data_IF_901438163402
#
_entry.id   IF_901438163402
#
_cell.length_a   1.000
_cell.length_b   1.000
_cell.length_c   1.000
_cell.angle_alpha   90.00
_cell.angle_beta   90.00
_cell.angle_gamma   90.00
#
_symmetry.space_group_name_H-M   'P 1'
#
loop_
_entity.id
_entity.type
_entity.pdbx_description
1 polymer ?
#
# COMPACT_ATOMS: atom_id res chain seq x y z
N UNK A 1 5.57 14.91 0.63
CA UNK A 1 6.67 14.25 -0.49
C UNK A 1 6.87 12.78 0.60
N UNK A 2 6.64 13.37 1.72
CA UNK A 2 6.85 12.11 3.07
C UNK A 2 5.55 11.08 2.79
N UNK A 3 4.51 11.17 2.57
CA UNK A 3 3.56 9.93 2.59
C UNK A 3 3.81 9.65 1.28
N UNK A 4 4.10 9.67 -0.20
CA UNK A 4 4.65 8.92 -0.94
C UNK A 4 5.71 8.43 -0.97
N UNK A 5 6.66 8.56 -0.31
CA UNK A 5 8.08 8.10 0.01
C UNK A 5 7.68 7.15 1.34
N UNK A 6 6.90 7.01 1.64
CA UNK A 6 6.44 6.17 2.71
C UNK A 6 6.04 4.56 2.08
N UNK A 7 5.10 4.78 1.17
CA UNK A 7 4.65 4.13 0.27
C UNK A 7 5.26 3.19 -0.12
N UNK A 8 6.71 3.46 -0.39
CA UNK A 8 7.69 2.46 -0.65
C UNK A 8 7.92 0.42 -0.02
N UNK A 9 7.02 0.88 0.67
CA UNK A 9 6.71 -0.22 1.65
C UNK A 9 5.97 -1.40 0.94
N UNK A 10 4.91 -0.84 0.03
CA UNK A 10 4.02 -1.88 -0.63
C UNK A 10 5.21 -2.78 -1.25
N UNK A 11 6.31 -2.27 -2.18
CA UNK A 11 6.93 -3.29 -2.78
C UNK A 11 7.71 -4.79 -1.96
N UNK A 12 8.11 -3.99 -0.36
CA UNK A 12 8.27 -5.24 0.96
C UNK A 12 7.41 -6.78 1.09
N UNK A 13 5.95 -5.57 0.58
CA UNK A 13 4.85 -6.60 1.35
C UNK A 13 4.36 -7.34 -0.18
N UNK A 14 4.40 -6.47 -1.54
CA UNK A 14 4.34 -7.45 -2.29
C UNK A 14 5.18 -8.95 -2.64
N UNK A 15 6.42 -8.59 -2.24
CA UNK A 15 7.52 -9.44 -2.26
C UNK A 15 7.53 -10.79 -1.35
N UNK A 16 6.59 -10.20 -0.04
CA UNK A 16 6.09 -11.27 0.90
C UNK A 16 5.33 -11.96 0.37
N UNK A 17 4.04 -11.31 0.02
CA UNK A 17 2.82 -12.02 -0.79
C UNK A 17 2.85 -12.59 -1.76
N UNK A 18 3.91 -12.63 -2.48
CA UNK A 18 4.59 -13.63 -3.63
C UNK A 18 5.83 -14.42 -3.13
N UNK A 19 5.45 -14.82 -1.97
CA UNK A 19 6.31 -16.02 -1.36
C UNK A 19 6.06 -17.24 -1.90
N UNK A 20 7.22 -17.87 -2.75
CA UNK A 20 6.63 -19.04 -3.00
C UNK A 20 7.92 -19.92 -2.30
N UNK A 21 7.33 -21.62 -2.44
CA UNK A 21 9.16 -22.43 -1.93
C UNK A 21 9.65 -22.50 -3.24
N UNK A 22 10.97 -22.63 -2.96
CA UNK A 22 11.62 -23.62 -3.94
C UNK A 22 11.12 -24.57 -4.57
N UNK A 23 11.67 -24.78 -6.20
CA UNK A 23 11.45 -25.66 -6.81
C UNK A 23 11.42 -26.65 -6.61
N UNK A 24 10.64 -27.69 -6.11
CA UNK A 24 10.57 -29.09 -5.85
C UNK A 24 10.21 -29.73 -4.53
N UNK A 25 10.25 -28.11 -3.53
CA UNK A 25 9.79 -27.89 -2.22
C UNK A 25 8.78 -27.62 -1.39
N UNK A 26 7.68 -28.63 -0.96
CA UNK A 26 6.72 -28.39 -0.12
C UNK A 26 6.65 -26.89 0.61
N UNK A 27 5.21 -26.67 0.64
CA UNK A 27 4.50 -25.20 1.53
C UNK A 27 4.88 -25.44 2.71
N UNK A 28 5.93 -24.65 3.04
CA UNK A 28 6.34 -24.80 4.54
C UNK A 28 5.42 -23.60 5.09
N UNK A 29 5.30 -24.11 6.30
CA UNK A 29 4.94 -22.83 7.30
C UNK A 29 5.21 -21.50 7.53
N UNK A 30 6.53 -21.29 7.23
CA UNK A 30 7.32 -19.86 7.00
C UNK A 30 6.83 -19.28 5.64
N UNK A 31 6.49 -20.16 4.60
CA UNK A 31 5.87 -19.56 3.15
C UNK A 31 4.81 -18.96 3.21
N UNK A 32 3.73 -19.94 4.74
CA UNK A 32 2.11 -19.29 4.50
C UNK A 32 2.44 -18.36 5.40
N UNK A 33 3.48 -17.76 6.36
CA UNK A 33 3.48 -17.43 7.06
C UNK A 33 3.27 -15.39 6.59
N UNK A 34 5.06 -15.82 5.50
CA UNK A 34 5.05 -14.71 4.66
C UNK A 34 3.99 -14.23 3.38
N UNK A 35 3.45 -14.89 3.18
CA UNK A 35 2.33 -14.94 2.32
C UNK A 35 1.55 -13.82 3.20
N UNK A 36 0.64 -14.96 4.14
CA UNK A 36 -0.35 -13.98 5.20
C UNK A 36 0.46 -12.75 6.36
N UNK A 37 1.35 -12.65 6.07
CA UNK A 37 1.96 -11.16 6.72
C UNK A 37 2.19 -10.21 5.45
N UNK A 38 2.85 -10.20 4.21
CA UNK A 38 2.83 -9.77 3.11
C UNK A 38 1.26 -9.56 2.28
N UNK A 39 0.82 -10.04 2.74
CA UNK A 39 -1.05 -9.62 2.32
C UNK A 39 -1.61 -8.61 3.12
N UNK A 40 -1.54 -8.97 4.46
CA UNK A 40 -1.81 -7.88 5.38
C UNK A 40 -0.90 -6.07 5.05
N UNK A 41 0.38 -6.75 5.21
CA UNK A 41 1.21 -5.23 5.06
C UNK A 41 1.19 -4.66 3.64
N UNK A 42 0.18 -5.32 2.59
CA UNK A 42 -0.08 -4.83 1.31
C UNK A 42 -1.32 -3.91 1.75
N UNK A 43 -2.23 -4.45 2.56
CA UNK A 43 -3.65 -3.69 2.82
C UNK A 43 -3.35 -2.37 3.46
N UNK A 44 -2.20 -2.64 4.52
CA UNK A 44 -1.71 -2.18 5.27
C UNK A 44 -1.10 -0.56 4.67
N UNK A 45 -0.38 -0.75 3.53
CA UNK A 45 -0.07 -0.05 2.47
C UNK A 45 -0.97 0.53 1.55
N UNK A 46 -1.65 -0.01 1.14
CA UNK A 46 -3.19 0.54 0.60
C UNK A 46 -3.18 1.75 1.30
N UNK A 47 -3.79 1.61 2.26
CA UNK A 47 -4.32 2.32 3.33
C UNK A 47 -3.81 4.10 3.35
N UNK A 48 -2.64 3.70 3.58
CA UNK A 48 -1.60 5.14 3.25
C UNK A 48 -1.51 5.52 2.07
N UNK A 49 -1.02 4.89 1.23
CA UNK A 49 -0.96 5.62 -0.07
C UNK A 49 -2.55 5.56 -0.40
N UNK A 50 -3.77 5.56 -0.24
CA UNK A 50 -4.81 5.98 -0.72
C UNK A 50 -5.07 7.06 -0.26
N UNK A 51 -4.88 6.77 1.43
CA UNK A 51 -5.51 7.84 2.54
C UNK A 51 -4.87 9.22 1.99
N UNK A 52 -3.02 8.97 1.49
CA UNK A 52 -2.49 10.28 1.43
C UNK A 52 -2.71 10.83 0.23
N UNK A 53 -3.45 10.36 -0.61
CA UNK A 53 -3.85 11.04 -2.01
C UNK A 53 -5.31 11.09 -1.99
N UNK A 54 -6.34 10.77 -1.04
CA UNK A 54 -7.61 11.09 -0.73
C UNK A 54 -7.41 12.47 0.00
N UNK A 55 -6.99 13.03 1.32
CA UNK A 55 -6.06 14.00 1.57
C UNK A 55 -5.71 14.78 1.36
N UNK A 56 -4.67 14.86 0.12
CA UNK A 56 -3.65 15.46 -0.91
C UNK A 56 -5.23 16.29 -2.09
N UNK A 57 -6.07 15.51 -2.42
CA UNK A 57 -6.96 15.96 -3.01
C UNK A 57 -8.06 16.64 -2.63
N UNK A 58 -8.16 16.35 -1.33
CA UNK A 58 -9.19 17.56 0.01
C UNK A 58 -8.63 18.57 -0.21
N UNK A 59 -7.08 18.34 0.22
CA UNK A 59 -6.36 20.03 0.52
C UNK A 59 -6.28 20.32 -0.99
N UNK A 60 -5.96 19.94 -2.38
CA UNK A 60 -6.25 20.72 -3.42
C UNK A 60 -7.48 21.25 -3.71
N UNK A 61 -8.37 20.64 -3.53
CA UNK A 61 -9.91 21.28 -3.64
C UNK A 61 -10.17 22.30 -2.58
N UNK A 62 -9.65 22.78 -1.71
CA UNK A 62 -9.69 24.35 -0.70
C UNK A 62 -9.14 24.91 -1.15
N UNK A 63 -7.91 25.02 -2.20
CA UNK A 63 -7.14 25.97 -2.78
C UNK A 63 -7.87 25.97 -4.27
N UNK A 64 -9.17 25.46 -4.75
CA UNK A 64 -9.65 26.02 -5.83
C UNK A 64 -10.43 26.71 -5.19
N UNK A 65 -10.34 27.84 -5.39
CA UNK A 65 -11.46 29.56 -5.49
C UNK A 65 -12.83 28.55 -5.69
N UNK A 66 -13.71 28.60 -4.71
CA UNK A 66 -15.32 28.73 -5.14
C UNK A 66 -15.74 29.35 -6.38
N UNK A 67 -15.95 28.53 -7.37
CA UNK A 67 -16.52 28.93 -8.37
C UNK A 67 -17.91 30.02 -7.72
N UNK A 68 -18.23 31.33 -8.28
CA UNK A 68 -18.84 32.31 -7.70
C UNK A 68 -20.04 31.20 -8.66
N UNK A 69 -20.90 31.00 -7.63
CA UNK A 69 -21.90 30.52 -7.80
C UNK A 69 -22.86 32.48 -8.01
N UNK A 70 -23.58 32.31 -8.79
CA UNK A 70 -24.32 33.54 -9.19
C UNK A 70 -25.00 34.11 -8.08
#
# INVERSE_FOLDING_TARGET
VTNAISSVIIVGALIAAAAHPATGQAMTGSVWISKGAGAVAAGLAAVNIFGGFLVTQRMLAMYKKKDKAG
#
